data_IF_530545483535
#
_entry.id   IF_530545483535
#
_cell.length_a   1.000
_cell.length_b   1.000
_cell.length_c   1.000
_cell.angle_alpha   90.00
_cell.angle_beta   90.00
_cell.angle_gamma   90.00
#
_symmetry.space_group_name_H-M   'P 1'
#
loop_
_entity.id
_entity.type
_entity.pdbx_description
1 polymer ?
#
# COMPACT_ATOMS: atom_id res chain seq x y z
N UNK A 1 -5.59 7.06 -17.25
CA UNK A 1 -5.63 7.39 -15.70
C UNK A 1 -6.66 8.44 -15.28
N UNK A 2 -7.21 7.30 -14.16
CA UNK A 2 -8.52 7.90 -13.63
C UNK A 2 -8.25 9.30 -12.47
N UNK A 3 -8.58 10.47 -13.16
CA UNK A 3 -7.81 11.46 -12.22
C UNK A 3 -8.35 11.43 -10.73
N UNK A 4 -9.17 11.14 -11.01
CA UNK A 4 -10.10 10.95 -8.99
C UNK A 4 -9.41 9.90 -8.20
N UNK A 5 -9.23 8.59 -8.86
CA UNK A 5 -8.34 7.59 -8.68
C UNK A 5 -6.95 7.68 -7.95
N UNK A 6 -6.55 8.63 -8.98
CA UNK A 6 -5.28 9.04 -8.25
C UNK A 6 -5.22 9.79 -6.90
N UNK A 7 -5.79 11.20 -6.90
CA UNK A 7 -5.83 11.76 -6.31
C UNK A 7 -5.98 11.39 -5.02
N UNK A 8 -7.70 10.23 -5.14
CA UNK A 8 -8.02 9.72 -4.11
C UNK A 8 -6.90 8.84 -3.37
N UNK A 9 -5.73 7.90 -3.92
CA UNK A 9 -4.66 7.11 -3.70
C UNK A 9 -3.58 8.43 -2.77
N UNK A 10 -3.29 9.39 -3.43
CA UNK A 10 -2.85 10.59 -3.21
C UNK A 10 -2.99 10.88 -1.85
N UNK A 11 -4.11 11.23 -1.60
CA UNK A 11 -4.60 11.39 -0.26
C UNK A 11 -4.41 10.08 0.64
N UNK A 12 -4.94 9.12 0.65
CA UNK A 12 -4.54 8.30 1.44
C UNK A 12 -3.10 7.76 1.78
N UNK A 13 -2.70 8.02 0.89
CA UNK A 13 -0.83 8.16 1.38
C UNK A 13 -0.20 9.38 2.41
N UNK A 14 -0.85 10.66 1.63
CA UNK A 14 -0.59 11.51 2.94
C UNK A 14 -1.61 11.24 4.36
N UNK A 15 -2.69 10.73 4.24
CA UNK A 15 -3.47 10.42 5.25
C UNK A 15 -2.44 9.09 6.16
N UNK A 16 -2.15 8.10 5.81
CA UNK A 16 -0.83 6.91 6.29
C UNK A 16 0.20 7.98 6.85
N UNK A 17 0.48 8.79 6.79
CA UNK A 17 1.62 9.72 7.24
C UNK A 17 1.17 10.65 8.34
N UNK A 18 0.12 11.17 8.70
CA UNK A 18 -0.62 11.74 9.61
C UNK A 18 -0.88 10.41 10.88
N UNK A 19 -1.76 9.62 10.43
CA UNK A 19 -1.95 8.72 11.60
C UNK A 19 -0.27 8.05 12.21
N UNK A 20 0.36 7.68 11.16
CA UNK A 20 1.82 7.02 11.84
C UNK A 20 2.31 7.68 12.48
N UNK A 21 2.06 9.61 12.59
CA UNK A 21 2.83 10.47 13.59
C UNK A 21 1.95 10.22 14.75
N UNK A 22 0.97 10.29 14.57
CA UNK A 22 -0.22 10.33 15.75
C UNK A 22 -0.31 9.07 16.56
N UNK A 23 0.18 7.95 16.21
CA UNK A 23 0.04 6.76 16.87
C UNK A 23 1.44 6.10 16.59
N UNK A 24 2.32 6.81 16.95
CA UNK A 24 3.77 6.27 16.93
C UNK A 24 3.97 4.37 17.03
N UNK A 25 3.06 4.11 18.14
CA UNK A 25 3.11 2.52 18.83
C UNK A 25 2.61 1.47 17.61
N UNK A 26 1.78 1.73 16.65
CA UNK A 26 1.02 1.38 15.62
C UNK A 26 2.22 1.14 14.09
N UNK A 27 2.15 0.22 13.44
CA UNK A 27 2.76 0.08 12.24
C UNK A 27 1.92 0.50 10.95
N UNK A 28 1.46 1.74 10.51
CA UNK A 28 0.55 2.09 9.61
C UNK A 28 1.29 2.37 8.64
N UNK A 29 1.08 1.78 7.31
CA UNK A 29 1.62 2.03 6.00
C UNK A 29 0.73 1.99 5.12
N UNK A 30 1.73 2.08 3.52
CA UNK A 30 1.05 2.32 2.74
C UNK A 30 1.07 1.22 1.64
N UNK A 31 0.58 0.22 0.49
CA UNK A 31 0.76 -0.42 0.19
C UNK A 31 0.55 -0.26 -1.72
N UNK A 32 1.00 -0.30 -2.42
CA UNK A 32 0.58 -0.55 -4.24
C UNK A 32 0.97 -2.01 -3.83
N UNK A 33 -0.29 -2.66 -4.60
CA UNK A 33 -0.15 -4.16 -4.68
C UNK A 33 0.05 -4.81 -6.03
N UNK A 34 0.59 -4.00 -6.75
CA UNK A 34 0.95 -4.18 -8.00
C UNK A 34 -0.16 -4.36 -8.82
N UNK A 35 0.05 -4.52 -10.37
CA UNK A 35 -1.26 -4.39 -11.40
C UNK A 35 -2.10 -5.44 -11.25
N UNK A 36 -2.81 -6.05 -10.34
CA UNK A 36 -3.26 -7.37 -10.10
C UNK A 36 -4.42 -7.70 -10.99
N UNK A 37 -4.27 -8.75 -11.52
CA UNK A 37 -5.52 -9.91 -12.35
C UNK A 37 -7.30 -9.81 -11.23
N UNK A 38 -8.20 -8.71 -11.18
CA UNK A 38 -9.17 -8.66 -10.51
C UNK A 38 -9.89 -7.57 -11.77
N UNK A 39 -11.34 -7.95 -10.72
CA UNK A 39 -12.34 -7.05 -11.39
C UNK A 39 -12.12 -5.35 -11.53
N UNK A 40 -11.99 -4.98 -10.65
CA UNK A 40 -11.55 -3.48 -10.45
C UNK A 40 -10.46 -3.13 -11.74
N UNK A 41 -9.72 -3.64 -12.54
CA UNK A 41 -8.58 -4.15 -13.36
C UNK A 41 -9.76 -4.37 -14.79
N UNK A 42 -10.89 -5.43 -14.53
CA UNK A 42 -11.41 -6.03 -15.57
C UNK A 42 -10.60 -7.21 -15.91
N UNK A 43 -9.96 -7.76 -14.83
CA UNK A 43 -9.26 -8.86 -15.10
C UNK A 43 -7.92 -9.00 -16.28
N UNK A 44 -7.45 -7.57 -16.56
CA UNK A 44 -6.62 -7.43 -17.32
C UNK A 44 -5.05 -7.44 -16.77
N UNK A 45 -4.98 -7.73 -15.69
CA UNK A 45 -3.90 -7.45 -14.18
C UNK A 45 -2.72 -8.24 -14.65
N UNK A 46 -1.62 -8.16 -14.99
CA UNK A 46 -0.26 -9.13 -14.84
C UNK A 46 0.11 -10.01 -14.09
N UNK A 47 -0.37 -9.69 -12.41
CA UNK A 47 0.39 -10.33 -11.49
C UNK A 47 -1.28 -10.98 -11.08
N UNK A 48 -0.98 -12.79 -10.49
CA UNK A 48 -2.39 -12.76 -9.55
C UNK A 48 -2.72 -12.04 -8.41
N UNK A 49 -3.96 -12.83 -8.03
CA UNK A 49 -3.98 -11.54 -6.44
C UNK A 49 -3.64 -12.40 -5.16
N UNK A 50 -3.02 -13.67 -5.26
CA UNK A 50 -2.08 -14.51 -4.57
C UNK A 50 -1.05 -13.41 -4.40
N UNK A 51 -0.24 -12.88 -5.50
CA UNK A 51 0.99 -12.02 -5.19
C UNK A 51 0.65 -10.57 -5.18
N UNK A 52 -0.52 -10.56 -5.36
CA UNK A 52 -0.64 -8.69 -5.60
C UNK A 52 -1.04 -8.68 -3.56
N UNK A 53 -1.15 -9.58 -2.54
CA UNK A 53 -1.58 -9.51 -1.71
C UNK A 53 -0.62 -10.03 -0.86
N UNK A 54 1.11 -10.43 -0.86
CA UNK A 54 1.83 -10.73 -0.76
C UNK A 54 2.39 -9.45 0.31
N UNK A 55 2.29 -7.77 -0.34
CA UNK A 55 2.66 -7.05 0.27
C UNK A 55 1.67 -6.12 1.47
N UNK A 56 0.46 -6.47 1.22
CA UNK A 56 -0.66 -6.32 2.22
C UNK A 56 -0.27 -6.89 3.07
N UNK A 57 -0.10 -8.46 2.99
CA UNK A 57 -0.05 -9.72 4.61
C UNK A 57 1.79 -9.47 4.94
N UNK A 58 2.66 -8.82 4.49
CA UNK A 58 4.05 -8.51 4.89
C UNK A 58 3.69 -7.43 6.16
N UNK A 59 2.94 -6.23 5.63
CA UNK A 59 3.03 -5.06 6.46
C UNK A 59 1.83 -5.57 7.75
N UNK A 60 0.72 -6.38 7.32
CA UNK A 60 0.21 -6.60 8.48
C UNK A 60 0.68 -7.16 9.28
N UNK A 61 1.85 -8.02 9.15
CA UNK A 61 2.49 -9.21 9.95
C UNK A 61 3.95 -8.69 10.58
N UNK A 62 3.95 -7.31 10.42
CA UNK A 62 5.02 -6.18 11.34
C UNK A 62 5.12 -6.27 12.24
N UNK A 63 6.84 -6.87 12.94
CA UNK A 63 6.61 -7.00 14.18
C UNK A 63 6.80 -4.94 15.18
N UNK A 64 6.36 -5.41 16.46
CA UNK A 64 6.39 -3.89 17.19
C UNK A 64 7.62 -2.83 16.70
N UNK A 65 8.80 -3.36 16.32
CA UNK A 65 9.77 -2.44 15.89
C UNK A 65 9.70 -2.20 14.56
N UNK A 66 8.75 -2.76 13.95
CA UNK A 66 8.56 -2.37 12.22
C UNK A 66 8.89 -0.69 12.21
N UNK A 67 9.03 -1.04 10.45
CA UNK A 67 8.36 0.32 10.12
C UNK A 67 7.22 0.91 10.19
N UNK A 68 7.07 2.18 10.40
CA UNK A 68 5.84 3.36 9.77
C UNK A 68 5.94 4.30 9.56
N UNK A 69 5.08 4.47 8.61
CA UNK A 69 4.89 5.70 7.89
C UNK A 69 5.42 5.69 6.22
N UNK A 70 5.56 5.00 6.07
CA UNK A 70 6.41 3.94 4.87
C UNK A 70 5.50 3.55 3.89
N UNK A 71 5.59 3.97 2.37
CA UNK A 71 5.26 3.60 1.39
C UNK A 71 5.51 2.19 0.97
N UNK A 72 5.07 1.22 0.29
CA UNK A 72 5.47 0.09 -0.70
C UNK A 72 5.58 0.06 -1.83
N UNK A 73 6.19 -0.35 -2.79
CA UNK A 73 5.92 -1.09 -4.16
C UNK A 73 5.61 -2.92 -3.83
N UNK A 74 4.89 -3.32 -3.43
CA UNK A 74 4.34 -4.60 -3.37
C UNK A 74 4.84 -4.89 -2.33
N UNK A 75 6.15 -5.78 -2.33
CA UNK A 75 6.83 -6.26 -0.83
C UNK A 75 8.27 -5.31 -0.35
N UNK A 76 8.55 -4.20 -1.72
CA UNK A 76 9.95 -3.73 -1.99
C UNK A 76 9.47 -2.20 -0.99
N UNK A 77 10.29 -1.69 -0.20
CA UNK A 77 10.25 -0.30 0.35
C UNK A 77 10.59 0.56 -0.94
N UNK A 78 9.44 1.46 -0.96
CA UNK A 78 9.32 2.20 -2.63
C UNK A 78 9.61 3.45 -1.99
N UNK A 79 9.96 4.14 -2.82
CA UNK A 79 10.34 5.83 -2.76
C UNK A 79 8.81 6.17 -2.83
N UNK A 80 8.47 6.66 -1.58
CA UNK A 80 7.56 7.65 -1.18
C UNK A 80 7.69 8.85 -2.64
N UNK A 81 6.74 9.64 -3.57
CA UNK A 81 6.82 10.77 -4.16
C UNK A 81 7.02 10.88 -5.14
#
# INVERSE_FOLDING_TARGET
MLPAYSMSKMVVNLYTLILARRHPEMRINCVHPGFVKTEINWNTGVIPPEEGARGAVKLALLPDNGPTGCYYDQTELGVAW
#
